data_IF_847787554182
#
_entry.id   IF_847787554182
#
_cell.length_a   1.000
_cell.length_b   1.000
_cell.length_c   1.000
_cell.angle_alpha   90.00
_cell.angle_beta   90.00
_cell.angle_gamma   90.00
#
_symmetry.space_group_name_H-M   'P 1'
#
loop_
_entity.id
_entity.type
_entity.pdbx_description
1 polymer ?
#
# COMPACT_ATOMS: atom_id res chain seq x y z
N UNK A 1 0.33 -53.14 -72.35
CA UNK A 1 -0.86 -52.73 -71.11
C UNK A 1 -0.07 -53.30 -69.98
N UNK A 2 0.96 -53.29 -69.24
CA UNK A 2 1.65 -53.83 -67.90
C UNK A 2 1.08 -53.90 -67.30
N UNK A 3 0.49 -55.19 -66.38
CA UNK A 3 -0.33 -55.33 -65.21
C UNK A 3 1.52 -55.43 -64.36
N UNK A 4 1.58 -54.56 -63.13
CA UNK A 4 2.27 -54.66 -62.14
C UNK A 4 1.85 -55.28 -61.13
N UNK A 5 2.11 -56.68 -61.00
CA UNK A 5 1.18 -57.50 -59.85
C UNK A 5 2.01 -57.17 -58.43
N UNK A 6 0.63 -56.88 -57.53
CA UNK A 6 1.12 -56.44 -56.07
C UNK A 6 1.55 -57.41 -55.32
N UNK A 7 2.70 -57.35 -54.83
CA UNK A 7 3.03 -58.37 -54.20
C UNK A 7 2.51 -58.37 -52.97
N UNK A 8 2.13 -59.62 -52.44
CA UNK A 8 1.78 -59.52 -51.09
C UNK A 8 2.26 -59.60 -50.15
N UNK A 9 1.72 -58.63 -49.06
CA UNK A 9 2.47 -58.40 -47.97
C UNK A 9 2.31 -59.50 -46.98
N UNK A 10 4.02 -59.47 -46.52
CA UNK A 10 3.96 -60.53 -45.36
C UNK A 10 3.22 -60.26 -44.26
N UNK A 11 2.23 -61.41 -44.18
CA UNK A 11 1.29 -61.30 -42.44
C UNK A 11 2.07 -61.56 -41.22
N UNK A 12 1.21 -60.61 -40.34
CA UNK A 12 2.41 -60.68 -38.99
C UNK A 12 2.58 -61.72 -38.34
N UNK A 13 3.40 -62.29 -37.46
CA UNK A 13 3.74 -63.61 -37.03
C UNK A 13 3.27 -63.36 -36.02
N UNK A 14 2.33 -64.52 -35.05
CA UNK A 14 2.19 -64.32 -33.48
C UNK A 14 3.23 -63.85 -32.53
N UNK A 15 4.59 -64.45 -32.97
CA UNK A 15 5.33 -63.86 -31.98
C UNK A 15 5.99 -62.85 -31.78
N UNK A 16 5.87 -61.83 -33.17
CA UNK A 16 5.95 -60.56 -33.26
C UNK A 16 5.11 -59.76 -32.65
N UNK A 17 3.49 -60.16 -32.90
CA UNK A 17 2.60 -59.36 -31.93
C UNK A 17 3.28 -59.46 -30.62
N UNK A 18 3.20 -60.26 -29.68
CA UNK A 18 3.44 -60.97 -28.55
C UNK A 18 5.02 -59.73 -28.25
N UNK A 19 6.29 -59.97 -29.00
CA UNK A 19 7.16 -59.42 -28.66
C UNK A 19 7.22 -57.74 -28.92
N UNK A 20 6.48 -57.63 -29.48
CA UNK A 20 5.58 -55.99 -29.39
C UNK A 20 4.96 -55.38 -28.68
N UNK A 21 4.04 -56.09 -28.25
CA UNK A 21 3.33 -56.09 -26.69
C UNK A 21 4.20 -55.85 -25.80
N UNK A 22 5.43 -56.38 -25.28
CA UNK A 22 5.53 -56.68 -24.20
C UNK A 22 6.86 -55.37 -24.24
N UNK A 23 7.57 -54.96 -25.37
CA UNK A 23 8.19 -53.70 -25.17
C UNK A 23 7.62 -52.19 -25.21
N UNK A 24 6.25 -52.71 -26.16
CA UNK A 24 5.14 -51.31 -25.88
C UNK A 24 4.66 -51.20 -24.66
N UNK A 25 4.62 -52.11 -23.53
CA UNK A 25 4.29 -52.46 -22.24
C UNK A 25 4.96 -51.95 -21.27
N UNK A 26 6.64 -52.16 -21.67
CA UNK A 26 7.90 -51.73 -20.82
C UNK A 26 8.00 -50.62 -20.81
N UNK A 27 8.29 -49.71 -22.11
CA UNK A 27 8.03 -48.49 -22.63
C UNK A 27 7.50 -47.87 -22.04
N UNK A 28 5.61 -47.81 -22.52
CA UNK A 28 4.87 -47.53 -21.45
C UNK A 28 4.90 -47.25 -20.20
N UNK A 29 5.01 -48.13 -19.26
CA UNK A 29 5.92 -48.09 -17.61
C UNK A 29 6.48 -47.41 -17.70
N UNK A 30 8.04 -47.03 -18.38
CA UNK A 30 9.23 -46.25 -18.31
C UNK A 30 8.69 -44.86 -18.37
N UNK A 31 8.44 -44.84 -19.83
CA UNK A 31 7.53 -43.31 -19.86
C UNK A 31 6.41 -42.57 -18.99
N UNK A 32 5.56 -43.18 -18.69
CA UNK A 32 4.60 -43.23 -17.62
C UNK A 32 5.56 -43.03 -15.69
N UNK A 33 6.66 -43.59 -15.82
CA UNK A 33 7.02 -42.93 -14.45
C UNK A 33 8.28 -42.05 -14.53
N UNK A 34 8.64 -41.25 -15.60
CA UNK A 34 9.40 -40.24 -15.90
C UNK A 34 8.78 -38.88 -16.16
N UNK A 35 7.58 -39.07 -16.89
CA UNK A 35 6.39 -38.11 -17.09
C UNK A 35 5.95 -37.40 -15.98
N UNK A 36 5.09 -37.85 -14.90
CA UNK A 36 4.85 -37.95 -14.10
C UNK A 36 5.81 -37.30 -12.90
N UNK A 37 6.98 -37.38 -12.41
CA UNK A 37 7.42 -36.52 -11.50
C UNK A 37 7.84 -35.41 -11.97
N UNK A 38 8.80 -35.45 -13.77
CA UNK A 38 8.72 -34.22 -14.31
C UNK A 38 7.42 -33.01 -14.37
N UNK A 39 6.27 -33.61 -14.51
CA UNK A 39 5.02 -33.04 -14.97
C UNK A 39 5.01 -32.01 -13.51
N UNK A 40 4.85 -32.70 -12.52
CA UNK A 40 4.59 -32.73 -10.79
C UNK A 40 5.51 -31.39 -10.23
N UNK A 41 6.92 -31.44 -10.62
CA UNK A 41 7.93 -30.52 -10.61
C UNK A 41 7.75 -29.56 -11.39
N UNK A 42 7.13 -29.65 -12.36
CA UNK A 42 7.16 -28.03 -13.22
C UNK A 42 6.29 -27.45 -12.69
N UNK A 43 4.56 -27.63 -12.23
CA UNK A 43 3.31 -27.18 -11.92
C UNK A 43 4.12 -26.81 -9.94
N UNK A 44 4.70 -27.52 -9.66
CA UNK A 44 5.25 -26.81 -8.29
C UNK A 44 6.45 -25.59 -8.66
N UNK A 45 7.09 -25.84 -9.23
CA UNK A 45 7.83 -24.39 -9.61
C UNK A 45 6.63 -23.23 -10.02
N UNK A 46 5.91 -23.36 -10.67
CA UNK A 46 4.78 -22.53 -11.61
C UNK A 46 4.27 -21.66 -10.26
N UNK A 47 3.93 -23.38 -9.17
CA UNK A 47 2.87 -21.99 -8.39
C UNK A 47 3.71 -21.57 -7.18
N UNK A 48 4.99 -21.64 -7.50
CA UNK A 48 5.96 -20.95 -6.10
C UNK A 48 6.33 -19.71 -6.97
N UNK A 49 6.10 -19.57 -8.28
CA UNK A 49 6.32 -18.24 -8.81
C UNK A 49 5.26 -17.51 -8.72
N UNK A 50 4.08 -17.97 -9.38
CA UNK A 50 2.67 -17.31 -8.76
C UNK A 50 2.22 -17.01 -7.08
N UNK A 51 2.77 -17.33 -6.05
CA UNK A 51 3.05 -17.13 -4.64
C UNK A 51 3.84 -16.02 -4.66
N UNK A 52 5.49 -16.20 -5.03
CA UNK A 52 6.05 -15.48 -4.92
C UNK A 52 5.90 -14.07 -5.77
N UNK A 53 5.03 -13.84 -6.63
CA UNK A 53 4.48 -12.57 -7.47
C UNK A 53 3.25 -12.30 -7.07
N UNK A 54 2.90 -13.10 -6.22
CA UNK A 54 1.45 -12.01 -5.36
C UNK A 54 1.90 -11.88 -4.01
N UNK A 55 2.97 -12.53 -3.54
CA UNK A 55 3.44 -11.80 -1.95
C UNK A 55 3.96 -10.44 -2.30
N UNK A 56 4.56 -10.07 -3.14
CA UNK A 56 5.80 -9.62 -4.41
C UNK A 56 4.69 -8.16 -4.52
N UNK A 57 3.90 -8.11 -4.93
CA UNK A 57 3.03 -6.75 -5.17
C UNK A 57 2.24 -7.14 -4.08
N UNK A 58 1.62 -7.92 -3.16
CA UNK A 58 0.78 -7.27 -1.92
C UNK A 58 1.56 -6.20 -1.20
N UNK A 59 3.28 -7.13 -0.91
CA UNK A 59 4.20 -5.95 0.20
C UNK A 59 4.54 -4.85 -0.89
N UNK A 60 4.86 -5.05 -1.59
CA UNK A 60 5.37 -3.59 -2.41
C UNK A 60 4.03 -2.56 -2.63
N UNK A 61 3.10 -2.35 -2.69
CA UNK A 61 1.96 -2.40 -2.08
C UNK A 61 1.73 -1.50 -1.45
N UNK A 62 1.88 -2.37 -0.11
CA UNK A 62 2.01 -1.95 1.48
C UNK A 62 2.93 -0.81 1.84
N UNK A 63 4.15 -1.37 1.11
CA UNK A 63 5.65 -0.45 1.15
C UNK A 63 5.19 0.84 0.56
N UNK A 64 4.56 0.82 -0.36
CA UNK A 64 4.53 2.04 -1.17
C UNK A 64 3.25 3.25 -1.06
N UNK A 65 2.32 2.49 -0.12
CA UNK A 65 1.07 3.05 0.81
C UNK A 65 2.17 3.54 2.49
N UNK A 66 3.03 3.13 2.86
CA UNK A 66 3.51 3.20 4.28
C UNK A 66 4.54 4.88 4.02
N UNK A 67 5.05 4.46 2.73
CA UNK A 67 6.38 5.70 2.45
C UNK A 67 5.60 6.89 2.05
N UNK A 68 4.46 6.89 1.95
CA UNK A 68 3.39 7.77 1.41
C UNK A 68 2.74 8.16 2.39
N UNK A 69 2.86 7.58 3.35
CA UNK A 69 1.88 8.37 4.82
C UNK A 69 2.05 9.74 5.52
N UNK A 70 1.43 10.09 6.02
CA UNK A 70 1.49 11.76 6.92
C UNK A 70 2.69 10.61 7.45
N UNK A 71 4.15 11.88 7.82
CA UNK A 71 5.00 11.43 8.69
C UNK A 71 4.41 11.01 10.43
N UNK A 72 4.75 10.28 11.26
CA UNK A 72 4.43 9.55 12.50
C UNK A 72 2.83 9.38 12.39
N UNK A 73 1.92 9.01 11.44
CA UNK A 73 0.33 8.16 11.35
C UNK A 73 0.55 7.03 11.60
N UNK A 74 1.66 5.66 11.74
CA UNK A 74 2.16 4.48 11.34
C UNK A 74 1.58 3.99 12.85
N UNK A 75 0.53 3.11 12.99
CA UNK A 75 0.51 2.40 14.07
C UNK A 75 0.09 0.98 13.47
N UNK A 76 0.47 0.59 14.77
CA UNK A 76 0.48 -1.12 14.98
C UNK A 76 -0.40 -1.74 15.86
N UNK A 77 -1.37 -2.02 16.24
CA UNK A 77 -1.84 -2.83 16.95
C UNK A 77 -1.54 -4.07 17.39
N UNK A 78 -1.40 -5.03 16.65
CA UNK A 78 -0.56 -6.30 16.92
C UNK A 78 0.50 -6.42 15.74
N UNK A 79 0.77 -8.03 15.34
CA UNK A 79 1.53 -7.99 14.09
C UNK A 79 0.89 -8.53 13.27
N UNK A 80 -0.39 -8.89 12.92
CA UNK A 80 -1.38 -8.92 12.39
C UNK A 80 -2.12 -7.72 11.21
N UNK A 81 -1.57 -6.74 12.08
CA UNK A 81 -2.22 -4.94 11.18
C UNK A 81 -1.64 -4.44 11.60
N UNK A 82 -1.77 -3.19 10.82
CA UNK A 82 -1.17 -1.78 10.82
C UNK A 82 -2.44 -0.63 9.96
N UNK A 83 -1.84 0.53 10.96
CA UNK A 83 -2.87 1.64 10.32
C UNK A 83 -2.04 2.91 9.65
N UNK A 84 -2.38 3.58 8.87
CA UNK A 84 -2.03 4.66 8.34
C UNK A 84 -2.44 5.90 7.68
N UNK A 85 -2.14 6.59 7.43
CA UNK A 85 -3.02 8.14 6.69
C UNK A 85 -2.19 8.15 5.35
N UNK A 86 -2.75 7.78 4.50
CA UNK A 86 -1.88 8.08 3.24
C UNK A 86 -2.36 9.35 2.70
N UNK A 87 -1.27 9.79 2.20
CA UNK A 87 -0.83 11.33 1.21
C UNK A 87 -1.12 10.94 -0.24
N UNK A 88 -1.73 11.86 -0.70
CA UNK A 88 -2.11 11.85 -2.53
C UNK A 88 -1.11 13.01 -2.90
N UNK A 89 -0.62 14.34 -1.65
CA UNK A 89 0.03 15.31 -2.53
C UNK A 89 0.69 16.50 -0.61
N UNK A 90 1.07 17.22 -1.33
CA UNK A 90 1.36 18.26 -0.35
C UNK A 90 1.90 19.26 -0.91
N UNK A 91 2.56 20.35 -0.37
CA UNK A 91 3.49 21.33 -0.25
C UNK A 91 3.89 22.55 0.48
N UNK A 92 4.17 23.46 0.07
CA UNK A 92 4.68 24.53 1.23
C UNK A 92 3.24 25.63 1.31
N UNK A 93 3.05 25.70 3.00
CA UNK A 93 1.96 27.06 2.60
C UNK A 93 3.14 28.15 3.55
N UNK A 94 2.38 29.51 3.25
CA UNK A 94 2.96 30.78 3.66
C UNK A 94 2.83 30.87 5.41
N UNK A 95 4.62 31.16 5.78
CA UNK A 95 4.25 31.15 7.53
C UNK A 95 3.80 32.65 7.87
N UNK A 96 3.72 33.48 7.24
CA UNK A 96 3.74 34.77 7.54
C UNK A 96 3.22 36.17 6.44
N UNK A 97 2.93 37.26 6.48
CA UNK A 97 2.70 38.10 6.03
C UNK A 97 4.03 38.51 4.47
N UNK A 98 3.44 38.79 3.13
CA UNK A 98 4.21 39.58 2.60
C UNK A 98 4.74 40.85 2.44
N UNK A 99 5.23 41.47 3.50
CA UNK A 99 5.95 42.61 3.90
C UNK A 99 5.94 43.52 2.37
N UNK A 100 6.29 43.09 1.62
CA UNK A 100 6.72 43.70 0.30
C UNK A 100 5.47 44.38 -0.67
N UNK A 101 4.62 42.57 -0.69
CA UNK A 101 3.58 42.74 -1.71
C UNK A 101 2.17 43.26 -1.11
N UNK A 102 2.18 42.86 0.35
CA UNK A 102 0.91 42.63 0.72
C UNK A 102 0.13 44.50 0.72
N UNK A 103 -1.31 44.62 0.58
CA UNK A 103 -1.90 46.36 0.53
C UNK A 103 -2.89 46.01 1.02
N UNK A 104 -3.33 47.25 1.96
CA UNK A 104 -2.17 47.91 2.94
C UNK A 104 -1.28 47.34 3.65
N UNK A 105 -0.37 47.57 3.77
CA UNK A 105 0.71 47.49 5.34
C UNK A 105 0.00 47.52 6.49
N UNK A 106 0.50 46.00 6.93
CA UNK A 106 -0.02 45.14 7.94
C UNK A 106 -1.48 44.46 8.18
N UNK A 107 -2.02 44.09 6.75
CA UNK A 107 -2.88 43.29 6.37
C UNK A 107 -2.75 42.23 7.60
N UNK A 108 -4.09 41.81 8.03
CA UNK A 108 -4.08 40.28 8.78
C UNK A 108 -4.53 39.66 7.52
N UNK A 109 -4.35 37.96 8.06
CA UNK A 109 -4.11 36.87 7.16
C UNK A 109 -5.39 36.73 6.48
N UNK A 110 -5.33 36.76 5.12
CA UNK A 110 -6.59 36.54 4.10
C UNK A 110 -7.54 37.62 4.42
N UNK A 111 -7.47 38.50 5.13
CA UNK A 111 -8.38 39.40 4.93
C UNK A 111 -9.15 40.15 3.63
N UNK A 112 -8.19 40.45 2.55
CA UNK A 112 -9.20 41.09 1.40
C UNK A 112 -8.02 40.06 0.70
N UNK A 113 -8.64 40.31 -0.97
CA UNK A 113 -7.88 39.54 -1.39
C UNK A 113 -6.06 40.35 -2.39
N UNK A 114 -5.86 41.50 -1.76
CA UNK A 114 -4.77 42.39 -1.62
C UNK A 114 -3.99 42.05 -0.52
N UNK A 115 -4.22 41.09 0.38
CA UNK A 115 -4.10 40.76 1.60
C UNK A 115 -3.41 39.12 1.60
N UNK A 116 -1.99 38.71 1.47
CA UNK A 116 -1.62 37.21 1.72
C UNK A 116 -2.21 36.75 3.03
N UNK A 117 -2.47 35.06 2.63
CA UNK A 117 -2.99 34.26 3.82
C UNK A 117 -1.75 33.60 4.08
N UNK A 118 -1.63 33.27 5.58
CA UNK A 118 -0.94 32.23 6.10
C UNK A 118 -1.28 31.53 7.16
N UNK A 119 -0.47 30.66 7.92
CA UNK A 119 -0.97 29.74 8.79
C UNK A 119 -0.05 30.32 10.09
N UNK A 120 -1.26 30.79 10.92
CA UNK A 120 -0.58 31.08 12.11
C UNK A 120 -0.70 29.84 13.78
N UNK A 121 0.26 29.62 14.28
CA UNK A 121 0.33 29.04 15.14
C UNK A 121 -0.41 29.39 16.47
N UNK A 122 -0.72 30.53 16.47
CA UNK A 122 -0.84 31.36 17.80
C UNK A 122 -2.59 31.31 17.72
N UNK A 123 -3.41 30.86 16.66
CA UNK A 123 -4.67 31.34 16.36
C UNK A 123 -5.50 30.25 15.59
N UNK A 124 -6.75 30.25 15.17
CA UNK A 124 -7.29 29.44 14.39
C UNK A 124 -7.06 30.38 13.04
N UNK A 125 -6.74 29.02 12.15
CA UNK A 125 -6.58 29.89 10.57
C UNK A 125 -7.63 28.96 9.91
N UNK A 126 -8.31 29.89 8.85
CA UNK A 126 -9.57 29.47 7.95
C UNK A 126 -9.10 29.48 6.78
N UNK A 127 -7.92 30.08 6.26
CA UNK A 127 -7.30 30.26 5.18
C UNK A 127 -6.16 30.25 4.95
N UNK A 128 -5.25 30.06 4.04
CA UNK A 128 -4.07 30.13 3.80
C UNK A 128 -3.34 29.93 2.41
N UNK A 129 -2.63 30.79 2.06
CA UNK A 129 -1.95 30.10 0.44
C UNK A 129 -0.74 29.03 0.30
N UNK A 130 -1.07 28.81 -0.82
CA UNK A 130 0.34 27.66 -0.60
C UNK A 130 1.11 28.19 -1.90
N UNK A 131 2.41 27.80 -1.73
CA UNK A 131 3.33 28.92 -2.37
C UNK A 131 4.10 27.77 -3.07
N UNK A 132 3.89 26.33 -3.03
CA UNK A 132 4.10 25.20 -4.18
C UNK A 132 3.60 23.99 -3.94
N UNK A 133 3.18 23.70 -4.89
CA UNK A 133 2.45 22.16 -5.13
C UNK A 133 3.24 21.03 -5.08
N UNK A 134 3.31 19.91 -4.69
CA UNK A 134 3.79 18.30 -4.62
C UNK A 134 2.76 17.51 -4.81
N UNK A 135 3.40 16.97 -6.01
CA UNK A 135 2.39 15.83 -6.76
C UNK A 135 0.82 16.42 -6.46
N UNK A 136 -0.08 15.81 -6.31
CA UNK A 136 -1.64 16.56 -6.32
C UNK A 136 -2.23 17.29 -5.78
N UNK A 137 -2.48 18.15 -6.49
CA UNK A 137 -2.87 20.13 -5.98
C UNK A 137 -4.80 19.35 -5.00
N UNK A 138 -4.88 20.19 -3.73
CA UNK A 138 -5.67 19.59 -2.81
C UNK A 138 -6.74 19.88 -3.46
N UNK A 139 -8.31 19.05 -3.26
CA UNK A 139 -9.61 19.69 -3.90
C UNK A 139 -10.79 20.04 -2.61
N UNK A 140 -11.53 20.28 -3.11
CA UNK A 140 -12.64 20.45 -1.80
C UNK A 140 -13.20 19.22 -1.08
N UNK A 141 -13.27 18.98 0.10
CA UNK A 141 -13.79 17.68 0.59
C UNK A 141 -12.22 16.86 1.04
N UNK A 142 -10.91 17.24 0.61
CA UNK A 142 -9.46 16.37 0.83
C UNK A 142 -9.61 17.51 2.25
N UNK A 143 -8.48 16.79 2.85
CA UNK A 143 -8.11 17.20 4.14
C UNK A 143 -6.39 17.43 4.33
N UNK A 144 -6.39 18.80 4.91
CA UNK A 144 -4.90 19.07 4.81
C UNK A 144 -3.85 18.91 6.10
N UNK A 145 -3.39 18.25 6.25
CA UNK A 145 -2.32 18.12 7.48
C UNK A 145 -0.81 18.91 7.74
N UNK A 146 -1.10 19.73 8.78
CA UNK A 146 0.35 20.38 8.94
C UNK A 146 0.92 19.99 10.82
N UNK A 147 2.00 19.49 9.89
CA UNK A 147 2.85 19.51 11.99
C UNK A 147 2.44 18.17 12.32
N UNK A 148 2.65 17.05 11.56
CA UNK A 148 2.37 15.25 12.62
C UNK A 148 3.46 15.04 13.56
N UNK A 149 3.11 15.43 14.67
CA UNK A 149 4.23 15.48 15.41
C UNK A 149 4.27 14.25 16.32
N UNK A 150 3.01 13.71 16.60
CA UNK A 150 2.43 12.87 17.65
C UNK A 150 1.57 11.82 16.72
N UNK A 151 1.95 10.45 17.13
CA UNK A 151 1.16 9.32 16.22
C UNK A 151 -0.31 9.37 16.24
N UNK A 152 -0.91 10.46 17.45
CA UNK A 152 -2.41 10.36 17.39
C UNK A 152 -2.88 11.46 16.67
N UNK A 153 -2.06 12.70 16.36
CA UNK A 153 -2.49 14.41 16.25
C UNK A 153 -3.30 14.14 14.96
N UNK A 154 -2.85 13.86 13.99
CA UNK A 154 -3.41 13.49 12.61
C UNK A 154 -4.99 12.65 12.63
N UNK A 155 -5.40 11.64 14.07
CA UNK A 155 -6.50 10.90 14.05
C UNK A 155 -6.98 11.85 15.20
N UNK A 156 -7.02 12.28 15.89
CA UNK A 156 -7.71 13.05 16.79
C UNK A 156 -8.81 14.57 16.00
N UNK A 157 -7.55 14.77 14.81
CA UNK A 157 -7.56 16.30 14.19
C UNK A 157 -7.51 17.45 14.63
N UNK A 158 -6.40 17.13 15.42
CA UNK A 158 -5.48 18.52 16.47
C UNK A 158 -5.06 19.13 15.02
N UNK A 159 -4.32 18.64 14.34
CA UNK A 159 -3.45 18.84 13.22
C UNK A 159 -3.90 19.12 11.89
N UNK A 160 -5.42 18.58 11.61
CA UNK A 160 -5.73 18.18 10.52
C UNK A 160 -7.30 19.53 10.00
N UNK A 161 -7.24 19.71 8.90
CA UNK A 161 -8.48 20.71 8.83
C UNK A 161 -9.43 20.41 7.17
N UNK A 162 -10.46 20.27 7.42
CA UNK A 162 -11.27 19.79 6.23
C UNK A 162 -10.97 21.16 4.79
N UNK A 163 -10.79 21.19 3.75
CA UNK A 163 -10.68 21.81 2.17
C UNK A 163 -12.00 22.33 2.27
N UNK A 164 -12.65 23.43 2.16
CA UNK A 164 -13.87 23.76 2.03
C UNK A 164 -13.86 24.30 0.37
N UNK A 165 -12.33 24.72 0.05
CA UNK A 165 -12.25 25.93 -1.02
C UNK A 165 -11.12 25.77 -2.00
N UNK A 166 -10.96 25.73 -3.06
CA UNK A 166 -9.84 26.18 -3.37
C UNK A 166 -9.90 27.05 -4.19
N UNK A 167 -9.15 28.16 -4.58
CA UNK A 167 -9.13 29.03 -5.52
C UNK A 167 -7.59 29.31 -5.59
N UNK A 168 -7.26 30.47 -6.82
CA UNK A 168 -6.12 31.10 -7.35
C UNK A 168 -5.98 32.69 -6.97
N UNK A 169 -5.09 32.64 -6.00
CA UNK A 169 -4.32 34.13 -5.39
C UNK A 169 -3.58 34.85 -6.63
N UNK A 170 -3.68 36.38 -6.18
CA UNK A 170 -2.69 37.14 -7.00
C UNK A 170 -1.33 36.26 -6.89
N UNK A 171 -0.46 35.93 -8.27
CA UNK A 171 0.66 35.68 -8.39
C UNK A 171 2.01 35.75 -7.38
N UNK A 172 1.81 37.11 -6.58
CA UNK A 172 3.24 37.35 -5.42
C UNK A 172 2.43 36.70 -4.28
N UNK A 173 1.18 36.24 -3.75
CA UNK A 173 0.78 35.67 -2.72
C UNK A 173 0.74 34.13 -2.96
N UNK A 174 1.00 33.38 -4.00
CA UNK A 174 1.03 31.85 -3.83
C UNK A 174 -0.01 31.67 -5.27
N UNK A 175 0.68 30.05 -5.53
CA UNK A 175 -0.07 29.32 -6.46
C UNK A 175 -1.34 28.61 -6.45
N UNK A 176 -2.04 28.89 -5.10
CA UNK A 176 -3.08 28.64 -4.90
C UNK A 176 -3.59 29.14 -3.42
N UNK A 177 -4.84 29.36 -3.19
CA UNK A 177 -5.47 29.55 -1.71
C UNK A 177 -6.11 28.72 -1.65
N UNK A 178 -6.35 28.13 -0.08
CA UNK A 178 -7.02 27.12 0.06
C UNK A 178 -7.93 28.07 1.62
N UNK A 179 -9.16 27.84 1.27
CA UNK A 179 -10.15 27.67 2.27
C UNK A 179 -10.58 26.68 3.51
N UNK A 180 -10.49 26.41 4.51
CA UNK A 180 -10.62 25.42 5.48
C UNK A 180 -11.48 25.52 6.57
N UNK A 181 -11.96 24.34 7.19
CA UNK A 181 -12.29 24.62 8.64
C UNK A 181 -11.34 25.17 9.14
N UNK A 182 -11.85 25.84 10.38
CA UNK A 182 -11.03 26.87 11.02
C UNK A 182 -10.32 25.92 11.77
N UNK A 183 -9.11 25.75 11.98
CA UNK A 183 -7.95 24.56 12.76
C UNK A 183 -6.96 25.75 12.84
N UNK A 184 -6.69 25.62 14.32
CA UNK A 184 -5.46 26.08 15.33
C UNK A 184 -4.64 24.71 14.75
N UNK A 185 -3.51 25.31 14.37
CA UNK A 185 -2.28 24.18 13.63
C UNK A 185 -1.43 24.43 14.41
N UNK A 186 -0.74 23.18 15.00
CA UNK A 186 0.54 23.19 16.37
C UNK A 186 1.90 24.02 15.66
N UNK A 187 2.54 24.86 16.77
CA UNK A 187 3.89 25.57 16.02
C UNK A 187 4.55 24.05 15.69
N UNK A 188 5.29 24.40 14.84
CA UNK A 188 5.75 23.18 14.31
C UNK A 188 7.25 23.73 13.49
N UNK A 189 7.82 22.56 12.64
CA UNK A 189 9.06 23.18 12.16
C UNK A 189 8.90 24.27 11.02
N UNK A 190 10.11 25.19 10.92
CA UNK A 190 10.18 25.95 9.84
C UNK A 190 10.11 25.88 8.99
N UNK A 191 10.16 24.74 8.19
CA UNK A 191 10.00 24.12 6.82
C UNK A 191 7.79 24.46 6.15
N UNK A 192 7.32 25.00 6.78
CA UNK A 192 5.81 25.53 6.10
C UNK A 192 5.46 24.22 5.21
N UNK A 193 5.48 23.04 5.79
CA UNK A 193 5.25 21.65 4.90
C UNK A 193 3.40 21.36 5.23
N UNK A 194 2.75 20.99 4.02
CA UNK A 194 1.55 20.41 4.71
C UNK A 194 1.31 19.07 3.54
N UNK A 195 0.76 18.51 4.10
CA UNK A 195 0.45 16.98 3.32
C UNK A 195 -0.77 17.27 2.87
N UNK A 196 -1.32 16.58 1.82
CA UNK A 196 -2.91 16.39 1.44
C UNK A 196 -3.30 14.83 1.57
N UNK A 197 -4.36 14.56 1.97
CA UNK A 197 -5.36 13.32 2.05
C UNK A 197 -6.71 13.39 1.49
N UNK A 198 -6.84 12.46 0.81
CA UNK A 198 -7.62 12.33 0.19
C UNK A 198 -9.11 12.03 0.85
N UNK A 199 -10.33 12.65 0.07
CA UNK A 199 -11.48 12.42 1.16
C UNK A 199 -12.19 10.96 1.15
N UNK A 200 -11.81 10.42 0.16
CA UNK A 200 -12.33 8.99 -0.54
C UNK A 200 -11.30 8.30 0.63
N UNK A 201 -10.12 8.50 0.77
CA UNK A 201 -8.78 7.56 1.43
C UNK A 201 -8.54 8.04 3.34
N UNK A 202 -9.43 8.36 3.86
CA UNK A 202 -8.65 9.25 5.02
C UNK A 202 -7.63 8.57 5.73
N UNK A 203 -8.21 7.22 6.26
CA UNK A 203 -7.13 6.15 6.81
C UNK A 203 -7.32 4.60 5.95
N UNK A 204 -6.21 3.61 6.38
CA UNK A 204 -6.02 2.53 5.23
C UNK A 204 -5.31 1.83 6.77
N UNK A 205 -5.75 0.30 6.53
CA UNK A 205 -5.62 -0.44 7.40
C UNK A 205 -4.87 -1.62 6.33
N UNK A 206 -4.13 -2.77 6.68
CA UNK A 206 -3.63 -3.80 6.08
C UNK A 206 -3.99 -4.59 7.47
N UNK A 207 -4.44 -5.61 6.90
CA UNK A 207 -5.04 -6.72 8.28
C UNK A 207 -4.92 -8.07 7.74
N UNK A 208 -4.39 -8.71 7.91
CA UNK A 208 -4.18 -10.19 7.91
C UNK A 208 -5.28 -10.91 8.77
N UNK A 209 -6.23 -11.43 7.90
CA UNK A 209 -7.36 -12.13 8.48
C UNK A 209 -7.12 -13.83 8.32
N UNK A 210 -7.39 -14.47 9.52
CA UNK A 210 -7.42 -15.88 9.76
C UNK A 210 -6.12 -16.79 9.17
N UNK A 211 -4.72 -16.05 9.24
CA UNK A 211 -3.63 -16.35 9.03
C UNK A 211 -2.77 -16.75 10.05
N UNK A 212 -3.15 -17.67 10.72
CA UNK A 212 -2.98 -18.68 12.11
C UNK A 212 -1.68 -19.46 11.97
N UNK A 213 -0.86 -19.61 10.67
CA UNK A 213 0.32 -20.54 10.49
C UNK A 213 -0.37 -21.63 9.76
N UNK A 214 -1.49 -21.90 10.02
CA UNK A 214 -2.07 -23.27 10.06
C UNK A 214 -2.23 -23.37 8.23
N UNK A 215 -2.39 -24.75 7.62
CA UNK A 215 -2.85 -24.82 6.24
C UNK A 215 -4.22 -25.69 6.00
N UNK A 216 -4.98 -25.84 5.21
CA UNK A 216 -6.04 -26.26 4.66
C UNK A 216 -5.93 -27.91 4.98
N UNK A 217 -7.11 -28.57 4.00
CA UNK A 217 -6.70 -30.00 4.12
C UNK A 217 -6.24 -30.14 2.37
N UNK A 218 -6.30 -28.97 1.86
CA UNK A 218 -5.82 -28.75 0.40
C UNK A 218 -4.20 -28.63 0.29
N UNK A 219 -3.71 -27.65 1.81
CA UNK A 219 -2.50 -27.67 1.64
C UNK A 219 -1.98 -26.07 1.23
N UNK A 220 -3.44 -25.64 1.47
CA UNK A 220 -3.38 -23.53 1.15
C UNK A 220 -3.94 -22.75 2.37
N UNK A 221 -3.06 -21.85 2.52
CA UNK A 221 -2.97 -20.67 4.12
C UNK A 221 -4.67 -20.85 3.24
N UNK A 222 -4.57 -20.31 5.02
CA UNK A 222 -6.58 -20.06 5.31
C UNK A 222 -6.58 -18.62 5.41
N UNK A 223 -5.64 -17.62 5.54
CA UNK A 223 -5.89 -16.48 6.14
C UNK A 223 -5.83 -15.56 4.40
N UNK A 224 -5.99 -14.24 4.79
CA UNK A 224 -6.53 -13.26 3.47
C UNK A 224 -5.85 -11.86 4.11
N UNK A 225 -4.76 -11.42 3.26
CA UNK A 225 -4.87 -9.81 3.68
C UNK A 225 -5.13 -9.40 3.20
N UNK A 226 -5.68 -8.38 3.77
CA UNK A 226 -7.05 -7.29 3.63
C UNK A 226 -6.22 -5.58 3.27
N UNK A 227 -6.82 -4.75 2.38
CA UNK A 227 -6.72 -3.45 2.73
C UNK A 227 -8.06 -2.62 2.89
N UNK A 228 -7.89 -2.24 3.99
CA UNK A 228 -9.14 -1.63 4.27
C UNK A 228 -9.09 0.11 4.50
N UNK A 229 -10.28 0.55 4.06
CA UNK A 229 -10.24 2.23 4.05
C UNK A 229 -11.26 2.61 5.33
N UNK A 230 -10.97 3.41 5.64
CA UNK A 230 -12.34 3.81 6.91
C UNK A 230 -11.75 5.39 7.35
N UNK A 231 -12.52 5.82 8.09
CA UNK A 231 -12.88 7.27 8.01
C UNK A 231 -12.04 7.55 9.68
N UNK A 232 -11.23 8.99 9.90
CA UNK A 232 -10.47 8.91 11.24
C UNK A 232 -11.10 8.54 12.33
N UNK A 233 -10.00 8.02 13.35
CA UNK A 233 -10.63 7.48 14.70
C UNK A 233 -9.80 7.92 15.93
N UNK A 234 -10.12 8.51 16.46
CA UNK A 234 -9.00 9.02 17.95
C UNK A 234 -8.45 7.92 18.47
N UNK A 235 -9.35 7.01 19.03
CA UNK A 235 -8.62 6.04 19.77
C UNK A 235 -7.69 4.84 18.99
N UNK A 236 -6.43 4.55 19.71
CA UNK A 236 -5.77 3.62 18.87
C UNK A 236 -6.40 2.38 19.05
N UNK A 237 -5.77 2.19 17.78
CA UNK A 237 -6.25 0.51 18.33
C UNK A 237 -6.02 -0.53 18.70
N UNK A 238 -6.59 -1.48 19.42
CA UNK A 238 -6.47 -2.56 20.42
C UNK A 238 -5.73 -4.07 20.06
N UNK A 239 -7.12 -3.69 18.70
CA UNK A 239 -6.79 -4.93 17.73
C UNK A 239 -6.85 -4.87 16.42
N UNK A 240 -7.09 -5.72 15.60
CA UNK A 240 -7.50 -5.45 14.11
C UNK A 240 -8.83 -5.42 13.62
N UNK A 241 -9.51 -4.41 12.75
CA UNK A 241 -10.61 -4.35 12.92
C UNK A 241 -11.18 -5.34 11.79
N UNK A 242 -12.87 -5.37 11.71
CA UNK A 242 -13.24 -5.88 10.70
C UNK A 242 -13.12 -5.94 9.31
N UNK A 243 -13.23 -6.95 8.48
CA UNK A 243 -12.52 -6.94 7.36
C UNK A 243 -13.99 -6.35 6.27
N UNK A 244 -15.20 -6.45 6.74
CA UNK A 244 -16.19 -6.64 6.01
C UNK A 244 -16.03 -5.20 4.99
N UNK A 245 -16.32 -5.52 4.06
CA UNK A 245 -16.13 -4.68 2.36
C UNK A 245 -15.07 -4.46 2.16
N UNK A 246 -13.76 -5.09 2.66
CA UNK A 246 -12.13 -4.45 2.55
C UNK A 246 -11.86 -5.43 1.38
N UNK A 247 -10.99 -4.34 0.54
CA UNK A 247 -10.34 -5.35 -0.70
C UNK A 247 -9.53 -6.26 -0.46
N UNK A 248 -9.38 -7.09 -0.84
CA UNK A 248 -8.50 -8.25 -1.10
C UNK A 248 -6.91 -7.85 -1.79
N UNK A 249 -6.10 -7.85 -0.95
CA UNK A 249 -4.55 -7.70 -1.31
C UNK A 249 -4.12 -8.79 -1.10
N UNK A 250 -3.82 -10.43 -0.96
CA UNK A 250 -3.32 -11.55 -1.11
C UNK A 250 -4.46 -12.49 -0.52
N UNK A 251 -4.47 -13.47 -1.40
CA UNK A 251 -5.56 -14.38 -0.43
C UNK A 251 -4.01 -15.82 -0.19
N UNK A 252 -4.70 -17.02 0.12
CA UNK A 252 -3.80 -18.59 0.88
C UNK A 252 -2.06 -17.84 1.57
N UNK A 253 -3.01 -16.91 2.11
CA UNK A 253 -1.91 -16.32 3.38
C UNK A 253 -1.62 -17.72 4.98
N UNK A 254 -0.78 -18.22 4.99
CA UNK A 254 -0.49 -19.00 5.97
C UNK A 254 0.10 -18.27 7.17
N UNK A 255 0.93 -17.08 6.79
CA UNK A 255 1.06 -15.98 8.36
C UNK A 255 1.45 -14.70 7.54
N UNK A 256 1.23 -13.65 8.57
CA UNK A 256 1.88 -12.36 8.27
C UNK A 256 2.38 -12.15 10.15
N UNK A 257 3.26 -11.19 9.71
CA UNK A 257 4.39 -10.26 10.90
C UNK A 257 4.62 -9.24 10.62
N UNK A 258 4.08 -7.43 11.38
CA UNK A 258 4.19 -6.29 10.80
C UNK A 258 5.00 -6.07 12.03
N UNK A 259 5.87 -5.45 12.24
CA UNK A 259 6.90 -4.45 12.86
C UNK A 259 7.01 -3.59 12.76
N UNK A 260 6.98 -2.43 13.86
CA UNK A 260 6.91 -0.87 13.44
C UNK A 260 8.08 -0.47 14.71
N UNK A 261 8.90 -0.23 14.35
CA UNK A 261 9.73 0.53 15.18
C UNK A 261 9.79 1.99 14.82
N UNK A 262 9.23 2.98 15.56
CA UNK A 262 9.13 4.42 15.13
C UNK A 262 10.27 5.59 15.46
N UNK A 263 11.69 4.71 16.29
CA UNK A 263 12.86 5.67 16.15
C UNK A 263 13.74 4.77 15.66
N UNK A 264 13.76 4.25 14.84
CA UNK A 264 15.18 3.05 13.98
C UNK A 264 15.82 4.35 13.65
N UNK A 265 17.27 4.04 14.08
CA UNK A 265 18.48 4.99 13.81
C UNK A 265 19.14 5.84 14.75
N UNK A 266 19.97 6.31 14.39
CA UNK A 266 20.69 7.52 15.28
C UNK A 266 19.85 8.77 15.82
N UNK A 267 19.42 9.30 14.33
CA UNK A 267 18.73 10.49 14.48
C UNK A 267 17.01 10.44 14.90
N UNK A 268 16.35 9.54 15.12
CA UNK A 268 15.15 9.16 15.63
C UNK A 268 14.06 10.24 14.49
N UNK A 269 14.52 10.60 13.75
CA UNK A 269 13.40 11.27 12.45
C UNK A 269 13.30 10.25 11.70
N UNK A 270 13.15 9.05 11.63
CA UNK A 270 12.66 7.81 10.62
C UNK A 270 12.37 6.85 11.82
N UNK A 271 11.09 6.35 11.24
CA UNK A 271 9.99 4.83 11.96
C UNK A 271 11.30 3.91 10.52
N UNK A 272 10.83 2.74 11.03
CA UNK A 272 10.92 1.45 10.10
C UNK A 272 9.92 0.51 10.45
N UNK A 273 9.39 -0.06 9.19
CA UNK A 273 8.00 -1.08 9.17
C UNK A 273 9.12 -2.14 8.90
N UNK A 274 8.81 -3.79 9.35
CA UNK A 274 8.95 -4.51 8.70
C UNK A 274 7.97 -5.35 8.38
N UNK A 275 7.74 -5.85 7.06
CA UNK A 275 6.67 -6.59 6.65
C UNK A 275 6.86 -7.94 6.22
N UNK A 276 6.33 -8.72 6.93
CA UNK A 276 6.45 -10.58 6.32
C UNK A 276 5.61 -11.30 6.12
N UNK A 277 5.13 -11.97 5.08
CA UNK A 277 4.25 -12.86 4.94
C UNK A 277 4.67 -14.05 4.22
N UNK A 278 3.84 -15.27 4.32
CA UNK A 278 3.97 -16.23 3.68
C UNK A 278 2.54 -17.14 3.47
N UNK A 279 2.50 -16.95 1.69
CA UNK A 279 1.68 -17.81 1.09
C UNK A 279 1.91 -19.10 0.89
N UNK A 280 0.41 -20.19 0.80
CA UNK A 280 0.63 -20.92 0.67
C UNK A 280 -0.26 -21.73 -0.04
N UNK A 281 -0.40 -22.63 -1.22
CA UNK A 281 -0.83 -23.09 -1.85
C UNK A 281 -0.66 -24.61 -2.52
N UNK A 282 -1.37 -25.50 -2.13
CA UNK A 282 -1.15 -27.10 -2.89
C UNK A 282 -0.07 -27.46 -1.72
N UNK A 283 0.27 -27.55 -0.85
CA UNK A 283 1.52 -28.01 -0.17
C UNK A 283 2.90 -26.63 -0.82
N UNK A 284 2.84 -26.03 -1.67
CA UNK A 284 4.15 -24.66 -2.01
C UNK A 284 3.77 -23.79 -1.37
N UNK A 285 5.03 -23.22 -0.86
CA UNK A 285 4.88 -21.88 0.36
C UNK A 285 6.14 -20.92 -0.55
N UNK A 286 5.39 -19.79 -0.60
CA UNK A 286 6.45 -18.38 -1.02
C UNK A 286 6.42 -17.46 0.30
N UNK A 287 7.66 -17.48 1.02
CA UNK A 287 7.79 -16.60 1.80
C UNK A 287 8.31 -14.85 1.48
N UNK A 288 8.27 -14.05 1.69
CA UNK A 288 8.55 -12.91 1.21
C UNK A 288 8.68 -11.94 2.86
N UNK A 289 9.52 -11.27 2.89
CA UNK A 289 10.05 -9.99 4.01
C UNK A 289 10.59 -8.70 3.29
N UNK A 290 9.73 -7.49 3.98
CA UNK A 290 10.63 -6.69 3.02
C UNK A 290 10.54 -5.56 4.34
N UNK A 291 11.53 -4.73 4.55
CA UNK A 291 11.94 -3.67 4.96
C UNK A 291 11.55 -1.86 4.81
N UNK A 292 11.05 -1.37 5.28
CA UNK A 292 10.81 -0.25 4.80
C UNK A 292 11.05 1.61 5.67
N UNK A 293 11.90 2.29 5.47
CA UNK A 293 12.05 3.70 6.34
C UNK A 293 10.79 4.46 6.32
N UNK A 294 9.84 4.82 7.27
CA UNK A 294 8.77 5.97 7.21
C UNK A 294 9.35 6.90 7.96
N UNK A 295 9.15 8.47 7.01
CA UNK A 295 9.26 9.91 7.19
C UNK A 295 8.46 10.02 8.94
N UNK A 296 9.52 10.24 10.13
CA UNK A 296 8.74 10.72 11.29
C UNK A 296 9.21 12.47 11.19
N UNK A 297 9.84 12.98 10.51
CA UNK A 297 9.81 14.11 10.55
C UNK A 297 8.83 14.84 9.70
N UNK A 298 7.62 16.07 10.23
CA UNK A 298 6.79 16.31 9.49
C UNK A 298 7.19 17.06 8.80
#
# INVERSE_FOLDING_TARGET
MMLQGLRPAPGFTVIELVVTMVILSVLAVMVGGFIRPTIDSYFAVQQRADLADQADLAIRRAIADVRSSVPNSLRVPNSQCFEMVPTVGGGRYRMGPDVTNDTPAGCTSGSSATCSAWVDPSGSTSVFDVLNIVRQPPSAGDWVVVNNQNGDDVYNGSNRALVNGVSTPSSTQGVLRLTIAPTQFPAGYADGRFQVVAAGEPTVFYVCSGADGSLDANGNGRGTLYRLTRGFNSGYPSACPSVAGAAVAATNVKSCTFVYDANHGATQQSGFIWLEIELARAGEVAHLAMGAHVANAP
#
